data_IF_994833990327
#
_entry.id   IF_994833990327
#
_cell.length_a   1.000
_cell.length_b   1.000
_cell.length_c   1.000
_cell.angle_alpha   90.00
_cell.angle_beta   90.00
_cell.angle_gamma   90.00
#
_symmetry.space_group_name_H-M   'P 1'
#
loop_
_entity.id
_entity.type
_entity.pdbx_description
1 polymer ?
#
# COMPACT_ATOMS: atom_id res chain seq x y z
N UNK A 1 12.31 -10.18 0.74
CA UNK A 1 11.92 -10.07 2.28
C UNK A 1 13.02 -9.57 2.96
N UNK A 2 13.59 -10.38 2.70
CA UNK A 2 15.30 -9.60 3.97
C UNK A 2 15.38 -8.10 3.77
N UNK A 3 15.03 -7.53 2.80
CA UNK A 3 15.27 -6.34 2.36
C UNK A 3 13.85 -5.52 3.19
N UNK A 4 12.68 -6.36 2.92
CA UNK A 4 11.53 -5.35 3.90
C UNK A 4 11.82 -5.53 5.56
N UNK A 5 12.38 -6.67 6.18
CA UNK A 5 12.48 -7.00 7.29
C UNK A 5 12.97 -5.60 7.83
N UNK A 6 14.48 -5.12 7.19
CA UNK A 6 15.00 -4.39 7.81
C UNK A 6 14.85 -2.66 7.55
N UNK A 7 13.85 -2.88 6.64
CA UNK A 7 12.93 -1.52 6.66
C UNK A 7 12.20 -1.34 7.67
N UNK A 8 11.27 -2.32 7.77
CA UNK A 8 10.31 -2.55 9.12
C UNK A 8 11.06 -2.17 10.54
N UNK A 9 12.33 -3.07 10.91
CA UNK A 9 13.25 -2.83 12.24
C UNK A 9 13.77 -1.61 12.12
N UNK A 10 14.25 -0.79 10.87
CA UNK A 10 14.70 0.82 11.55
C UNK A 10 13.24 1.52 11.97
N UNK A 11 12.39 0.89 10.72
CA UNK A 11 11.11 1.86 11.37
C UNK A 11 10.89 2.05 12.72
N UNK A 12 10.75 0.47 12.95
CA UNK A 12 10.58 0.48 14.82
C UNK A 12 11.79 1.60 15.25
N UNK A 13 12.74 1.14 15.24
CA UNK A 13 14.36 2.27 15.83
C UNK A 13 13.78 3.67 15.62
N UNK A 14 13.68 3.97 14.30
CA UNK A 14 13.59 5.00 14.32
C UNK A 14 12.76 6.60 15.52
N UNK A 15 11.27 5.61 15.66
CA UNK A 15 10.92 6.37 16.39
C UNK A 15 11.13 5.99 18.02
N UNK A 16 12.10 5.15 18.60
CA UNK A 16 12.35 5.37 20.00
C UNK A 16 13.16 6.79 20.30
N UNK A 17 13.86 6.89 20.06
CA UNK A 17 14.44 8.51 20.62
C UNK A 17 13.54 9.76 20.58
N UNK A 18 12.27 9.15 19.95
CA UNK A 18 11.47 10.11 19.46
C UNK A 18 10.21 10.26 20.86
N UNK A 19 9.90 8.80 21.33
CA UNK A 19 8.98 8.64 22.30
C UNK A 19 10.15 8.95 23.52
N UNK A 20 10.96 8.71 24.09
CA UNK A 20 12.14 8.82 25.00
C UNK A 20 12.48 10.72 25.09
N UNK A 21 12.37 11.06 23.67
CA UNK A 21 12.30 12.69 23.95
C UNK A 21 11.18 13.83 24.18
N UNK A 22 10.48 12.98 23.51
CA UNK A 22 8.87 13.92 24.10
C UNK A 22 8.03 13.10 25.39
N UNK A 23 9.13 12.19 25.94
CA UNK A 23 8.02 11.91 27.28
C UNK A 23 6.34 10.27 27.60
N UNK A 24 6.33 10.28 25.98
CA UNK A 24 4.91 9.56 25.75
C UNK A 24 5.04 8.57 25.91
N UNK A 25 6.34 7.64 26.08
CA UNK A 25 6.31 6.26 26.89
C UNK A 25 5.27 5.91 27.90
N UNK A 26 5.35 6.78 28.61
CA UNK A 26 4.19 5.88 30.35
C UNK A 26 2.78 5.66 29.68
N UNK A 27 1.96 7.06 29.13
CA UNK A 27 0.49 6.49 29.41
C UNK A 27 -0.30 5.84 28.30
N UNK A 28 0.29 5.01 27.21
CA UNK A 28 -0.12 4.89 26.43
C UNK A 28 0.09 3.38 26.36
N UNK A 29 1.36 2.62 27.36
CA UNK A 29 1.68 1.50 27.39
C UNK A 29 1.16 1.12 28.33
N UNK A 30 0.02 1.69 29.71
CA UNK A 30 -0.54 1.40 30.69
C UNK A 30 -1.70 0.58 30.58
N UNK A 31 -2.76 0.92 29.69
CA UNK A 31 -3.70 0.49 29.12
C UNK A 31 -4.08 0.13 28.04
N UNK A 32 -3.58 -0.15 26.94
CA UNK A 32 -4.02 -0.13 25.62
C UNK A 32 -5.44 -1.30 25.78
N UNK A 33 -6.43 -0.87 25.04
CA UNK A 33 -7.52 -1.95 24.89
C UNK A 33 -7.48 -3.28 24.24
N UNK A 34 -7.52 -4.08 24.59
CA UNK A 34 -7.46 -5.34 23.86
C UNK A 34 -7.46 -5.73 22.54
N UNK A 35 -8.74 -4.66 22.30
CA UNK A 35 -9.13 -4.65 20.74
C UNK A 35 -7.78 -3.68 20.32
N UNK A 36 -7.19 -3.28 20.85
CA UNK A 36 -5.97 -2.51 19.60
C UNK A 36 -5.08 -3.49 19.12
N UNK A 37 -4.57 -4.76 20.44
CA UNK A 37 -3.78 -5.31 20.13
C UNK A 37 -4.13 -6.33 18.87
N UNK A 38 -5.23 -7.12 18.49
CA UNK A 38 -6.01 -7.70 17.73
C UNK A 38 -5.48 -6.48 16.22
N UNK A 39 -6.24 -5.53 16.27
CA UNK A 39 -6.27 -4.51 15.05
C UNK A 39 -4.72 -4.70 14.53
N UNK A 40 -3.61 -4.22 15.53
CA UNK A 40 -2.42 -4.38 15.15
C UNK A 40 -1.59 -5.88 14.87
N UNK A 41 -2.36 -6.89 15.00
CA UNK A 41 -1.56 -8.25 14.77
C UNK A 41 -2.47 -8.05 13.55
N UNK A 42 -4.02 -8.34 13.29
CA UNK A 42 -4.47 -8.45 12.04
C UNK A 42 -3.80 -7.59 10.84
N UNK A 43 -3.37 -6.26 11.26
CA UNK A 43 -3.08 -5.40 10.62
C UNK A 43 -1.45 -5.83 9.72
N UNK A 44 -0.76 -6.06 10.88
CA UNK A 44 0.73 -6.80 10.44
C UNK A 44 0.67 -7.84 9.76
N UNK A 45 -0.18 -8.86 9.86
CA UNK A 45 -0.85 -9.92 9.10
C UNK A 45 -0.74 -9.45 7.78
N UNK A 46 -2.00 -9.03 8.17
CA UNK A 46 -2.49 -8.90 6.20
C UNK A 46 -1.44 -7.73 5.37
N UNK A 47 -0.29 -6.44 6.15
CA UNK A 47 0.24 -6.12 5.31
C UNK A 47 1.70 -6.96 4.98
N UNK A 48 1.79 -8.18 5.96
CA UNK A 48 2.75 -9.16 5.47
C UNK A 48 2.67 -9.70 4.07
N UNK A 49 1.31 -10.23 4.00
CA UNK A 49 0.60 -11.14 3.70
C UNK A 49 0.78 -10.21 1.70
N UNK A 50 0.34 -8.94 1.84
CA UNK A 50 0.73 -8.16 0.53
C UNK A 50 2.03 -7.78 0.55
N UNK A 51 2.99 -7.64 1.29
CA UNK A 51 4.52 -8.02 0.28
C UNK A 51 4.94 -9.03 0.41
N UNK A 52 4.40 -9.88 0.33
CA UNK A 52 5.03 -11.36 0.28
C UNK A 52 4.41 -11.74 -1.30
N UNK A 53 3.24 -11.14 -1.43
CA UNK A 53 1.93 -11.96 -2.09
C UNK A 53 3.23 -10.83 -3.54
N UNK A 54 3.00 -9.59 -3.23
CA UNK A 54 3.41 -8.52 -4.32
C UNK A 54 5.15 -8.83 -4.83
N UNK A 55 6.04 -8.84 -3.91
CA UNK A 55 7.42 -9.65 -4.58
C UNK A 55 7.45 -10.78 -4.99
N UNK A 56 6.79 -11.65 -4.79
CA UNK A 56 6.29 -12.87 -5.26
C UNK A 56 5.79 -12.38 -6.72
N UNK A 57 4.49 -11.94 -7.01
CA UNK A 57 3.98 -11.75 -8.23
C UNK A 57 4.86 -11.15 -9.08
N UNK A 58 5.64 -10.01 -8.63
CA UNK A 58 6.65 -9.05 -9.60
C UNK A 58 7.77 -9.99 -9.77
N UNK A 59 8.43 -10.95 -9.23
CA UNK A 59 9.34 -11.77 -9.29
C UNK A 59 9.08 -13.15 -10.50
N UNK A 60 7.49 -13.20 -10.25
CA UNK A 60 7.14 -14.75 -11.45
C UNK A 60 6.54 -14.27 -12.66
N UNK A 61 5.73 -12.47 -13.12
CA UNK A 61 5.04 -12.49 -13.66
C UNK A 61 5.43 -10.90 -14.16
N UNK A 62 5.22 -10.55 -15.29
CA UNK A 62 5.29 -9.59 -16.13
C UNK A 62 4.74 -8.35 -15.53
N UNK A 63 5.76 -6.98 -14.92
CA UNK A 63 5.52 -5.88 -14.43
C UNK A 63 4.30 -5.58 -14.95
N UNK A 64 3.44 -5.19 -16.33
CA UNK A 64 2.38 -4.39 -17.39
C UNK A 64 1.26 -5.54 -16.76
N UNK A 65 1.04 -6.25 -16.31
CA UNK A 65 0.13 -6.91 -16.38
C UNK A 65 -0.22 -6.66 -14.34
N UNK A 66 1.19 -7.55 -13.87
CA UNK A 66 1.12 -7.06 -12.10
C UNK A 66 0.68 -6.31 -11.73
N UNK A 67 1.10 -5.08 -11.34
CA UNK A 67 0.87 -3.86 -11.79
C UNK A 67 -0.12 -3.23 -11.37
N UNK A 68 -0.96 -3.53 -12.64
CA UNK A 68 -2.73 -2.96 -12.37
C UNK A 68 -3.61 -3.86 -11.54
N UNK A 69 -3.03 -4.85 -11.27
CA UNK A 69 -3.82 -5.54 -10.22
C UNK A 69 -3.59 -5.70 -8.90
N UNK A 70 -2.53 -5.60 -8.73
CA UNK A 70 -2.18 -5.41 -7.12
C UNK A 70 -2.53 -3.39 -6.86
N UNK A 71 -2.55 -2.95 -7.60
CA UNK A 71 -3.07 -1.65 -7.15
C UNK A 71 -4.71 -1.35 -7.50
N UNK A 72 -5.61 -2.51 -7.64
CA UNK A 72 -6.74 -2.18 -7.42
C UNK A 72 -7.80 -2.45 -6.32
N UNK A 73 -6.74 -2.61 -5.21
CA UNK A 73 -7.45 -2.46 -3.72
C UNK A 73 -8.20 -1.73 -3.35
N UNK A 74 -8.38 0.23 -4.19
CA UNK A 74 -9.41 0.72 -3.78
C UNK A 74 -10.88 0.24 -4.13
N UNK A 75 -10.39 -0.48 -5.02
CA UNK A 75 -12.13 -1.36 -5.50
C UNK A 75 -12.63 -2.14 -4.17
N UNK A 76 -11.69 -3.22 -4.10
CA UNK A 76 -12.12 -3.65 -2.43
C UNK A 76 -12.07 -2.78 -1.40
N UNK A 77 -11.52 -2.16 -1.25
CA UNK A 77 -11.33 -1.16 0.17
C UNK A 77 -12.75 -0.57 0.41
N UNK A 78 -13.45 0.26 -0.39
CA UNK A 78 -14.81 0.48 -0.86
C UNK A 78 -16.05 -0.11 -0.37
N UNK A 79 -15.75 -1.53 -0.69
CA UNK A 79 -16.52 -2.93 -0.19
C UNK A 79 -16.38 -2.85 1.00
N UNK A 80 -15.62 -3.59 1.85
CA UNK A 80 -15.02 -3.34 3.12
C UNK A 80 -15.28 -2.16 4.13
N UNK A 81 -15.10 -1.13 4.02
CA UNK A 81 -15.42 0.23 4.39
C UNK A 81 -16.86 0.19 4.71
N UNK A 82 -17.76 0.14 3.24
CA UNK A 82 -19.07 -0.20 3.71
C UNK A 82 -19.59 -1.01 4.45
N UNK A 83 -18.83 -2.10 4.55
CA UNK A 83 -19.19 -3.31 5.11
C UNK A 83 -19.11 -3.69 6.74
N UNK A 84 -18.00 -3.04 7.05
CA UNK A 84 -17.27 -2.70 8.20
C UNK A 84 -17.15 -1.75 8.76
N UNK A 85 -17.10 -0.07 8.44
CA UNK A 85 -16.99 0.80 9.01
C UNK A 85 -17.93 1.45 8.74
N UNK A 86 -18.94 0.67 8.30
CA UNK A 86 -20.37 2.08 7.90
C UNK A 86 -20.04 2.61 6.88
N UNK A 87 -19.10 3.26 6.08
CA UNK A 87 -18.64 4.19 5.39
C UNK A 87 -19.64 4.53 4.40
N UNK A 88 -20.48 6.04 4.31
CA UNK A 88 -22.01 5.79 3.63
C UNK A 88 -20.73 6.50 2.33
N UNK A 89 -20.64 6.50 1.14
CA UNK A 89 -19.90 6.93 -0.18
C UNK A 89 -20.96 7.65 -0.69
N UNK A 90 -20.89 9.36 -1.01
CA UNK A 90 -21.38 9.40 -2.17
C UNK A 90 -21.53 9.32 -3.91
N UNK A 91 -22.43 9.07 -4.60
CA UNK A 91 -22.01 8.83 -6.29
C UNK A 91 -21.48 9.28 -6.78
N UNK A 92 -20.73 10.63 -6.32
CA UNK A 92 -19.69 11.56 -7.27
C UNK A 92 -17.88 11.16 -6.68
N UNK A 93 -17.86 10.63 -4.88
CA UNK A 93 -17.12 9.54 -5.02
C UNK A 93 -16.60 8.32 -5.60
N UNK A 94 -17.82 7.98 -5.37
CA UNK A 94 -17.91 6.36 -6.20
C UNK A 94 -17.58 6.23 -7.69
N UNK A 95 -18.05 7.14 -8.23
CA UNK A 95 -17.04 7.83 -9.50
C UNK A 95 -16.46 8.06 -9.61
N UNK A 96 -15.62 9.24 -8.71
CA UNK A 96 -13.94 9.68 -8.89
C UNK A 96 -13.19 8.11 -8.54
N UNK A 97 -13.55 7.55 -7.37
CA UNK A 97 -12.83 6.09 -7.20
C UNK A 97 -12.84 5.25 -8.44
N UNK A 98 -13.68 4.89 -9.08
CA UNK A 98 -14.27 4.27 -10.82
C UNK A 98 -12.70 5.11 -11.39
N UNK A 99 -13.31 6.33 -11.60
CA UNK A 99 -12.25 7.08 -12.32
C UNK A 99 -10.55 7.03 -12.08
N UNK A 100 -10.33 6.97 -11.01
CA UNK A 100 -8.89 6.63 -10.43
C UNK A 100 -8.28 5.77 -11.21
N UNK A 101 -9.56 4.36 -10.94
CA UNK A 101 -8.93 3.29 -11.27
C UNK A 101 -8.79 2.78 -12.39
N UNK A 102 -9.48 3.73 -13.65
CA UNK A 102 -9.40 3.60 -14.93
C UNK A 102 -8.56 4.17 -15.27
N UNK A 103 -8.10 4.89 -14.98
CA UNK A 103 -6.78 6.14 -15.00
C UNK A 103 -5.42 5.33 -14.91
N UNK A 104 -5.27 4.56 -13.50
CA UNK A 104 -4.20 4.13 -13.35
C UNK A 104 -3.87 2.79 -13.81
N UNK A 105 -4.96 2.34 -14.65
CA UNK A 105 -5.13 1.11 -15.56
C UNK A 105 -4.72 1.14 -16.36
N UNK A 106 -4.83 2.60 -17.14
CA UNK A 106 -4.80 3.16 -18.29
C UNK A 106 -3.18 3.52 -18.09
N UNK A 107 -2.65 3.82 -17.37
CA UNK A 107 -1.17 4.30 -16.87
C UNK A 107 -0.05 2.76 -17.07
N UNK A 108 -1.07 1.90 -16.73
CA UNK A 108 -0.59 0.59 -16.79
C UNK A 108 0.06 -0.05 -18.26
N UNK A 109 -0.93 0.57 -19.23
CA UNK A 109 -0.56 -0.27 -20.69
C UNK A 109 0.57 0.30 -21.33
N UNK A 110 1.21 -0.57 -21.90
CA UNK A 110 2.15 -0.50 -23.34
C UNK A 110 1.85 0.35 -24.49
N UNK A 111 1.19 1.68 -24.74
CA UNK A 111 0.29 1.52 -25.86
C UNK A 111 -1.33 1.85 -25.69
N UNK A 112 -2.48 2.18 -26.65
CA UNK A 112 -3.58 1.59 -26.94
C UNK A 112 -3.95 0.40 -27.32
N UNK A 113 -3.10 -0.30 -27.04
CA UNK A 113 -3.85 -1.78 -27.19
C UNK A 113 -4.45 -2.00 -26.65
N UNK A 114 -5.79 -2.52 -26.79
CA UNK A 114 -6.84 -2.58 -26.39
C UNK A 114 -7.08 -4.24 -26.41
N UNK A 115 -6.52 -4.66 -27.59
CA UNK A 115 -6.40 -6.46 -27.77
C UNK A 115 -5.32 -7.17 -26.51
N UNK A 116 -4.63 -6.10 -25.55
CA UNK A 116 -4.64 -6.90 -24.64
C UNK A 116 -5.47 -7.59 -23.63
N UNK A 117 -6.14 -6.36 -23.38
CA UNK A 117 -7.79 -6.28 -22.67
C UNK A 117 -8.59 -7.67 -22.60
N UNK A 118 -8.77 -8.12 -24.11
CA UNK A 118 -9.43 -9.13 -24.56
C UNK A 118 -9.10 -10.76 -25.09
N UNK A 119 -7.81 -10.86 -24.69
CA UNK A 119 -7.01 -11.73 -25.18
C UNK A 119 -7.11 -12.71 -24.53
N UNK A 120 -7.61 -13.77 -24.42
CA UNK A 120 -7.77 -14.79 -23.60
C UNK A 120 -6.89 -15.38 -23.36
N UNK A 121 -5.71 -15.38 -23.23
CA UNK A 121 -4.39 -16.60 -23.31
C UNK A 121 -4.65 -16.88 -22.39
N UNK A 122 -4.97 -18.07 -22.55
CA UNK A 122 -5.04 -19.55 -21.29
C UNK A 122 -4.28 -19.74 -20.36
N UNK A 123 -3.63 -18.22 -19.94
CA UNK A 123 -2.68 -18.07 -18.54
C UNK A 123 -2.79 -17.18 -17.59
N UNK A 124 -4.87 -17.14 -18.02
CA UNK A 124 -5.62 -16.52 -16.69
C UNK A 124 -5.66 -16.60 -15.45
N UNK A 125 -4.91 -17.78 -14.75
CA UNK A 125 -4.42 -19.07 -13.76
C UNK A 125 -3.01 -18.78 -13.08
N UNK A 126 -2.80 -17.95 -14.13
CA UNK A 126 -1.29 -17.79 -13.86
C UNK A 126 -0.73 -17.48 -12.10
N UNK A 127 0.19 -18.36 -11.61
CA UNK A 127 0.62 -17.95 -10.45
C UNK A 127 0.51 -16.55 -9.76
N UNK A 128 1.45 -15.88 -10.82
CA UNK A 128 1.59 -14.22 -10.95
C UNK A 128 -0.06 -13.12 -10.44
N UNK A 129 -0.61 -13.58 -11.52
CA UNK A 129 -2.26 -13.09 -11.25
C UNK A 129 -2.76 -13.44 -10.19
N UNK A 130 -2.97 -14.55 -9.79
CA UNK A 130 -3.57 -15.22 -7.99
C UNK A 130 -2.83 -14.39 -7.28
N UNK A 131 -1.49 -14.65 -6.79
CA UNK A 131 -0.48 -13.25 -6.31
C UNK A 131 -0.42 -11.90 -6.48
N UNK A 132 -0.82 -11.03 -7.30
CA UNK A 132 -1.48 -9.83 -7.46
C UNK A 132 -2.59 -9.70 -7.07
N UNK A 133 -3.47 -10.50 -7.42
CA UNK A 133 -5.21 -10.31 -6.82
C UNK A 133 -5.17 -10.44 -5.03
N UNK A 134 -4.25 -11.76 -4.84
CA UNK A 134 -3.84 -11.87 -3.13
C UNK A 134 -3.52 -10.44 -2.72
N UNK A 135 -2.69 -9.66 -3.65
CA UNK A 135 -1.83 -8.61 -2.43
C UNK A 135 -3.12 -7.65 -2.67
N UNK A 136 -3.89 -6.89 -3.80
CA UNK A 136 -5.02 -6.14 -3.66
C UNK A 136 -5.71 -6.44 -2.43
N UNK A 137 -6.40 -7.49 -2.42
CA UNK A 137 -7.27 -8.13 -1.23
C UNK A 137 -6.65 -7.95 -0.03
N UNK A 138 -5.09 -8.22 0.25
CA UNK A 138 -4.83 -7.86 1.81
C UNK A 138 -4.59 -6.90 1.94
N UNK A 139 -4.06 -5.77 0.88
CA UNK A 139 -4.25 -4.28 1.09
C UNK A 139 -5.40 -3.54 1.42
N UNK A 140 -6.54 -4.10 0.56
CA UNK A 140 -7.55 -3.54 0.75
C UNK A 140 -8.00 -4.03 2.77
N UNK A 141 -7.63 -5.13 2.85
CA UNK A 141 -8.11 -5.55 4.39
C UNK A 141 -7.18 -4.99 5.15
N UNK A 142 -5.89 -4.37 5.21
CA UNK A 142 -5.13 -4.00 5.99
C UNK A 142 -5.67 -2.51 6.29
N UNK A 143 -5.83 -1.89 5.40
CA UNK A 143 -6.26 -0.74 5.09
C UNK A 143 -7.95 -0.01 5.90
N UNK A 144 -8.51 -0.70 5.35
CA UNK A 144 -10.00 -0.62 6.61
C UNK A 144 -9.87 -1.32 7.96
N UNK A 145 -8.51 -1.63 8.29
CA UNK A 145 -8.12 -2.44 9.66
C UNK A 145 -7.49 -1.22 10.26
N UNK A 146 -6.40 -0.49 9.52
CA UNK A 146 -5.53 0.43 9.97
C UNK A 146 -6.30 1.53 10.35
N UNK A 147 -7.59 1.94 9.40
CA UNK A 147 -8.37 3.40 9.60
C UNK A 147 -9.20 2.95 11.53
N UNK A 148 -9.38 1.83 11.41
CA UNK A 148 -10.46 1.38 13.12
C UNK A 148 -8.84 1.58 14.12
N UNK A 149 -7.48 1.33 13.39
CA UNK A 149 -6.28 1.41 14.18
C UNK A 149 -6.57 3.00 14.89
N UNK A 150 -6.15 4.15 14.27
CA UNK A 150 -6.14 5.38 14.10
C UNK A 150 -6.76 6.13 14.72
N UNK A 151 -8.42 5.54 14.74
CA UNK A 151 -9.30 5.92 15.53
C UNK A 151 -9.19 5.67 17.01
N UNK A 152 -8.71 4.72 17.54
CA UNK A 152 -8.46 4.43 18.87
C UNK A 152 -6.61 4.90 19.42
N UNK A 153 -5.80 5.04 18.76
CA UNK A 153 -4.48 5.84 18.94
C UNK A 153 -4.18 6.70 17.68
N UNK A 154 -3.05 7.45 18.50
CA UNK A 154 -2.35 8.49 17.75
C UNK A 154 -1.52 7.97 16.79
N UNK A 155 -1.70 8.08 15.28
CA UNK A 155 -1.21 7.76 13.87
C UNK A 155 0.23 7.23 14.14
N UNK A 156 0.90 8.20 14.66
CA UNK A 156 2.60 7.85 15.27
C UNK A 156 3.20 6.89 15.95
N UNK A 157 2.08 6.58 16.85
CA UNK A 157 1.87 4.86 18.09
C UNK A 157 1.34 4.14 17.26
N UNK A 158 0.59 4.15 16.24
CA UNK A 158 0.14 3.19 15.38
C UNK A 158 0.96 2.56 14.61
N UNK A 159 1.42 3.69 14.00
CA UNK A 159 2.29 2.82 12.93
C UNK A 159 3.83 2.44 12.91
N UNK A 160 4.30 2.73 14.52
CA UNK A 160 5.36 2.21 15.24
C UNK A 160 5.05 0.68 15.48
N UNK A 161 3.51 0.37 16.07
CA UNK A 161 3.27 -0.88 16.47
C UNK A 161 2.95 -1.72 14.92
N UNK A 162 2.67 -1.32 14.31
CA UNK A 162 2.57 -1.63 12.93
C UNK A 162 3.86 -1.93 12.16
N UNK A 163 4.64 -1.75 12.65
CA UNK A 163 6.37 -1.83 11.80
C UNK A 163 6.69 -2.99 13.16
N UNK A 164 6.64 -2.77 14.05
CA UNK A 164 6.50 -3.95 15.07
C UNK A 164 6.47 -5.21 14.69
N UNK A 165 5.01 -5.39 14.34
CA UNK A 165 3.98 -6.48 14.01
C UNK A 165 4.94 -7.23 12.77
N UNK A 166 4.76 -6.14 11.31
CA UNK A 166 5.56 -6.49 10.10
C UNK A 166 7.31 -7.29 10.16
N UNK A 167 7.53 -6.44 11.35
CA UNK A 167 9.27 -7.01 11.76
C UNK A 167 9.02 -8.55 12.67
N UNK A 168 7.95 -8.95 13.17
CA UNK A 168 7.88 -10.21 13.78
C UNK A 168 7.22 -10.86 12.96
N UNK A 169 6.07 -10.68 11.94
CA UNK A 169 5.91 -11.62 11.24
C UNK A 169 6.59 -12.45 9.96
N UNK A 170 7.50 -10.69 9.36
CA UNK A 170 8.26 -11.17 8.86
C UNK A 170 9.29 -11.83 8.58
N UNK A 171 10.05 -11.69 10.66
CA UNK A 171 10.91 -12.39 10.70
C UNK A 171 10.32 -14.10 10.78
N UNK A 172 9.14 -14.39 11.40
CA UNK A 172 8.60 -15.75 11.12
C UNK A 172 8.39 -16.56 9.60
N UNK A 173 7.86 -15.58 9.06
CA UNK A 173 8.38 -16.11 7.24
C UNK A 173 9.65 -16.58 6.71
N UNK A 174 10.60 -15.77 7.47
CA UNK A 174 11.58 -15.88 6.54
C UNK A 174 12.87 -17.17 8.16
N UNK A 175 12.74 -17.40 8.90
CA UNK A 175 12.61 -18.54 10.18
C UNK A 175 11.96 -20.35 9.08
N UNK A 176 10.44 -19.67 8.38
CA UNK A 176 10.10 -21.13 8.35
C UNK A 176 9.95 -21.29 6.52
N UNK A 177 9.99 -20.14 5.87
CA UNK A 177 10.19 -20.36 4.30
C UNK A 177 11.57 -20.69 3.65
N UNK A 178 12.51 -19.63 4.40
CA UNK A 178 14.06 -18.89 3.67
C UNK A 178 15.04 -18.90 4.24
N UNK A 179 15.90 -20.12 4.26
CA UNK A 179 17.69 -19.83 4.50
C UNK A 179 18.32 -18.93 4.07
N UNK A 180 17.90 -17.40 4.52
CA UNK A 180 19.40 -16.52 3.59
C UNK A 180 19.58 -15.89 5.14
N UNK A 181 20.90 -14.92 4.49
CA UNK A 181 21.39 -14.66 5.30
C UNK A 181 21.25 -13.08 5.39
N UNK A 182 20.35 -12.39 6.46
CA UNK A 182 20.41 -11.02 6.71
C UNK A 182 20.91 -10.24 6.32
N UNK A 183 22.55 -10.95 7.07
CA UNK A 183 23.25 -9.67 7.36
C UNK A 183 23.93 -9.32 5.69
N UNK A 184 23.79 -10.50 4.79
CA UNK A 184 24.53 -10.02 3.50
C UNK A 184 23.50 -8.60 2.70
N UNK A 185 22.18 -8.90 2.79
CA UNK A 185 21.09 -8.17 2.59
C UNK A 185 21.76 -6.57 3.13
N UNK A 186 21.91 -6.55 4.23
CA UNK A 186 22.27 -5.70 5.62
C UNK A 186 23.22 -4.62 4.72
N UNK A 187 24.64 -5.43 4.33
CA UNK A 187 25.89 -5.16 4.32
C UNK A 187 25.72 -4.56 2.64
N UNK A 188 25.15 -5.32 1.69
CA UNK A 188 24.77 -4.64 0.18
C UNK A 188 24.09 -3.83 -0.19
N UNK A 189 23.07 -3.55 0.94
CA UNK A 189 21.99 -2.21 0.53
C UNK A 189 21.69 -1.65 1.92
N UNK A 190 22.68 -1.23 2.61
CA UNK A 190 21.82 -0.58 4.21
C UNK A 190 21.60 0.69 3.57
N UNK A 191 22.09 1.77 2.89
CA UNK A 191 22.01 3.17 2.27
C UNK A 191 20.72 2.67 1.64
N UNK A 192 20.28 2.41 0.82
CA UNK A 192 18.75 1.97 0.39
C UNK A 192 17.83 1.60 1.15
N UNK A 193 18.53 0.86 2.23
CA UNK A 193 17.41 0.03 3.25
C UNK A 193 17.07 1.51 4.10
N UNK A 194 18.18 2.46 4.83
CA UNK A 194 17.89 3.64 5.39
C UNK A 194 17.00 4.56 5.36
N UNK A 195 17.01 4.78 3.22
CA UNK A 195 16.47 5.71 2.72
C UNK A 195 15.16 4.99 2.52
N UNK A 196 14.89 4.17 2.37
CA UNK A 196 13.48 3.37 1.86
C UNK A 196 12.51 3.34 3.03
N UNK A 197 13.26 3.39 4.64
CA UNK A 197 12.56 3.36 5.80
C UNK A 197 12.27 4.58 6.12
N UNK A 198 12.95 5.47 5.94
CA UNK A 198 12.98 6.79 6.37
C UNK A 198 11.08 7.09 5.37
N UNK A 199 12.00 7.20 4.24
CA UNK A 199 10.81 7.81 3.03
C UNK A 199 9.42 6.75 3.32
N UNK A 200 9.49 4.98 3.33
CA UNK A 200 8.06 4.54 3.59
C UNK A 200 7.49 4.88 4.87
N UNK A 201 8.04 4.94 5.80
CA UNK A 201 8.01 5.17 7.25
C UNK A 201 6.77 6.87 7.30
N UNK A 202 6.98 7.94 6.53
CA UNK A 202 6.81 9.09 6.32
C UNK A 202 5.52 9.43 5.09
N UNK A 203 5.74 8.55 4.37
CA UNK A 203 4.66 8.43 3.20
C UNK A 203 3.45 7.82 4.19
N UNK A 204 3.62 6.65 4.94
CA UNK A 204 2.84 5.98 5.24
C UNK A 204 2.05 6.89 6.38
N UNK A 205 2.75 7.21 7.24
CA UNK A 205 2.70 8.28 8.35
C UNK A 205 1.01 9.33 7.67
N UNK A 206 1.73 9.90 6.74
CA UNK A 206 0.96 10.79 6.22
C UNK A 206 -0.44 10.37 5.71
N UNK A 207 -0.57 8.83 5.09
CA UNK A 207 -1.73 8.19 4.85
C UNK A 207 -2.62 7.74 6.22
N UNK A 208 -2.02 7.37 7.62
CA UNK A 208 -2.32 7.01 8.54
C UNK A 208 -3.38 8.47 8.87
N UNK A 209 -2.56 9.43 8.39
CA UNK A 209 -3.46 10.68 9.37
C UNK A 209 -4.64 11.21 8.37
N UNK A 210 -4.35 11.06 6.97
CA UNK A 210 -5.09 11.08 6.27
C UNK A 210 -6.45 10.61 6.43
N UNK A 211 -6.33 8.76 6.96
CA UNK A 211 -7.33 8.25 7.91
C UNK A 211 -7.86 8.92 9.02
N UNK A 212 -7.63 9.28 9.67
CA UNK A 212 -8.57 10.02 10.79
C UNK A 212 -8.86 11.17 10.42
N UNK A 213 -8.97 11.77 9.20
CA UNK A 213 -9.81 12.68 8.91
C UNK A 213 -10.75 12.73 7.44
N UNK A 214 -10.35 11.46 6.67
CA UNK A 214 -11.42 11.23 5.90
C UNK A 214 -11.91 9.88 5.74
N UNK A 215 -12.64 9.72 5.00
CA UNK A 215 -13.51 7.95 4.50
C UNK A 215 -12.00 6.91 4.26
N UNK A 216 -11.89 6.04 4.89
CA UNK A 216 -10.37 4.98 3.89
C UNK A 216 -10.70 4.76 2.31
N UNK A 217 -11.86 4.66 2.23
CA UNK A 217 -12.21 4.38 0.16
C UNK A 217 -11.41 5.33 -0.02
N UNK A 218 -11.55 7.07 0.40
CA UNK A 218 -11.27 7.79 -0.56
C UNK A 218 -9.90 7.76 -0.09
N UNK A 219 -8.84 7.73 1.02
CA UNK A 219 -7.69 7.91 1.22
C UNK A 219 -6.89 6.90 0.74
N UNK A 220 -7.28 5.47 0.23
CA UNK A 220 -7.13 4.75 -0.37
C UNK A 220 -6.97 4.82 -2.35
N UNK A 221 -7.74 5.50 -2.27
CA UNK A 221 -7.76 5.82 -4.12
C UNK A 221 -6.95 6.55 -4.11
N UNK A 222 -6.85 8.11 -2.75
CA UNK A 222 -5.94 9.26 -3.49
C UNK A 222 -4.26 8.49 -3.09
N UNK A 223 -4.01 7.68 -3.22
CA UNK A 223 -2.89 7.17 -2.80
C UNK A 223 -2.14 6.61 -4.35
N UNK A 224 -3.30 6.30 -5.31
CA UNK A 224 -2.61 6.43 -6.74
C UNK A 224 -1.96 7.77 -7.29
N UNK A 225 -2.01 9.12 -6.18
CA UNK A 225 -1.29 9.67 -6.98
C UNK A 225 0.10 9.74 -7.62
N UNK A 226 0.62 8.86 -6.75
CA UNK A 226 1.79 8.15 -6.69
C UNK A 226 2.06 7.88 -8.35
N UNK A 227 1.03 7.22 -9.11
CA UNK A 227 1.26 6.63 -10.74
C UNK A 227 1.59 8.06 -11.79
N UNK A 228 0.64 9.04 -10.92
CA UNK A 228 0.68 10.23 -11.94
C UNK A 228 2.32 10.47 -11.78
N UNK A 229 2.91 11.00 -10.79
CA UNK A 229 4.69 10.91 -10.62
C UNK A 229 5.16 9.65 -10.97
N UNK A 230 5.31 8.35 -10.71
CA UNK A 230 5.55 8.11 -11.43
C UNK A 230 5.80 7.94 -13.54
N UNK A 231 4.12 7.96 -13.86
CA UNK A 231 4.20 8.54 -15.32
C UNK A 231 4.97 9.68 -15.91
N UNK A 232 5.15 10.69 -15.23
CA UNK A 232 6.02 12.28 -15.27
C UNK A 232 7.64 11.65 -15.57
N UNK A 233 7.72 11.07 -14.22
CA UNK A 233 8.97 10.44 -14.26
C UNK A 233 9.80 9.34 -15.86
N UNK A 234 8.82 8.41 -16.16
CA UNK A 234 8.41 7.65 -16.92
C UNK A 234 8.85 8.42 -18.23
N UNK A 235 7.83 9.17 -18.39
CA UNK A 235 8.01 10.51 -19.99
C UNK A 235 9.84 11.21 -20.16
N UNK A 236 9.75 11.87 -18.65
CA UNK A 236 10.89 12.94 -18.89
C UNK A 236 12.19 12.18 -18.26
N UNK A 237 12.32 11.59 -17.56
CA UNK A 237 13.52 10.86 -17.43
C UNK A 237 13.92 9.31 -18.32
N UNK A 238 13.40 8.53 -18.72
CA UNK A 238 13.33 7.49 -19.36
C UNK A 238 13.07 8.16 -20.41
N UNK A 239 12.57 8.84 -21.27
CA UNK A 239 12.23 8.89 -22.21
C UNK A 239 11.21 7.95 -23.07
N UNK A 240 10.10 7.52 -22.51
CA UNK A 240 9.29 6.60 -22.77
C UNK A 240 8.32 6.86 -24.16
N UNK A 241 8.23 6.36 -25.29
CA UNK A 241 7.62 6.76 -26.69
C UNK A 241 6.38 6.45 -25.77
N UNK A 242 5.37 6.23 -24.98
CA UNK A 242 4.10 6.25 -25.38
C UNK A 242 2.92 7.30 -24.04
N UNK A 243 3.94 8.50 -24.54
CA UNK A 243 3.42 9.40 -23.74
C UNK A 243 2.22 10.14 -23.64
N UNK A 244 1.21 10.07 -24.97
CA UNK A 244 -0.51 10.03 -25.26
C UNK A 244 -0.91 9.13 -24.29
N UNK A 245 -0.47 7.85 -24.04
CA UNK A 245 -1.27 6.70 -23.24
C UNK A 245 -1.35 7.49 -21.94
N UNK A 246 -0.41 7.74 -21.41
CA UNK A 246 0.22 7.87 -19.96
C UNK A 246 -0.32 9.66 -19.72
N UNK A 247 -0.78 10.50 -20.86
CA UNK A 247 -1.19 11.91 -20.33
C UNK A 247 -2.70 11.38 -20.09
N UNK A 248 -2.84 10.44 -21.08
CA UNK A 248 -4.99 10.06 -20.88
C UNK A 248 -5.18 9.43 -19.46
N UNK A 249 -4.17 8.71 -19.51
CA UNK A 249 -4.00 7.66 -18.10
C UNK A 249 -4.19 8.99 -16.63
N UNK A 250 -3.48 9.95 -16.95
CA UNK A 250 -2.73 10.85 -15.93
C UNK A 250 -4.10 11.83 -15.95
N UNK A 251 -4.78 12.60 -17.13
CA UNK A 251 -6.00 13.20 -16.77
C UNK A 251 -7.08 12.16 -16.28
N UNK A 252 -7.47 10.92 -16.98
CA UNK A 252 -8.31 10.30 -16.23
C UNK A 252 -8.60 10.26 -14.67
N UNK A 253 -7.15 10.08 -14.14
CA UNK A 253 -6.78 9.65 -12.45
C UNK A 253 -7.14 11.23 -12.23
N UNK A 254 -6.48 12.22 -12.29
CA UNK A 254 -6.50 13.50 -11.96
C UNK A 254 -7.75 14.16 -11.95
N UNK A 255 -9.08 13.85 -12.52
CA UNK A 255 -10.41 13.91 -13.06
C UNK A 255 -10.88 13.11 -11.55
N UNK A 256 -10.42 11.76 -11.76
CA UNK A 256 -11.39 10.83 -10.33
C UNK A 256 -10.84 11.50 -8.87
N UNK A 257 -9.50 12.24 -8.56
CA UNK A 257 -9.30 12.57 -7.44
C UNK A 257 -10.02 13.67 -7.10
N UNK A 258 -10.53 14.79 -8.26
CA UNK A 258 -10.88 15.95 -8.20
C UNK A 258 -12.33 15.56 -7.74
N UNK A 259 -13.10 14.64 -8.20
CA UNK A 259 -14.17 14.01 -7.95
C UNK A 259 -14.71 12.98 -6.66
N UNK A 260 -13.24 12.82 -6.32
CA UNK A 260 -13.48 12.68 -4.66
C UNK A 260 -13.13 13.65 -3.73
N UNK A 261 -12.48 14.65 -3.97
CA UNK A 261 -12.18 15.86 -2.98
C UNK A 261 -13.06 17.04 -2.93
N UNK A 262 -14.51 16.33 -3.85
CA UNK A 262 -15.71 17.37 -4.29
C UNK A 262 -16.97 16.36 -3.35
N UNK A 263 -16.13 15.25 -3.18
CA UNK A 263 -17.48 14.12 -2.69
C UNK A 263 -17.44 14.69 -1.17
N UNK A 264 -18.25 14.97 -0.99
CA UNK A 264 -18.84 15.89 0.45
C UNK A 264 -20.14 14.61 1.19
#
# INVERSE_FOLDING_TARGET
>A
MEFFFWVFFWGVLFYIPFFIGFGVFPSLFLTPPLKLWWIVILSGFFETIYFVCLIEAYRVGELSLVYPISRSAPLFTQIWAIVFLGEILFPGGMLGIGLVMAGSYILSLKGFHLKYLFSPSHRLISRSYLLAFSAAIASSIYSVIDKAGVQIIHPVFYLWLINLSMAIFTSFYMVLWKKVSLWKVWDESKKEILIIAVLQNAAYLLVLMAMTMSKVSYVVAFRQVGAIFGAIMGVVFLKEKDWKTRLTGVVILTLGLVFIGLAK
#
